data_IF_303383138382
#
_entry.id   IF_303383138382
#
_cell.length_a   1.000
_cell.length_b   1.000
_cell.length_c   1.000
_cell.angle_alpha   90.00
_cell.angle_beta   90.00
_cell.angle_gamma   90.00
#
_symmetry.space_group_name_H-M   'P 1'
#
loop_
_entity.id
_entity.type
_entity.pdbx_description
1 polymer ?
#
# COMPACT_ATOMS: atom_id res chain seq x y z
N UNK A 1 12.33 -0.55 -8.46
CA UNK A 1 11.83 -1.39 -9.37
C UNK A 1 11.38 -2.81 -8.36
N UNK A 2 10.20 -3.39 -8.04
CA UNK A 2 10.24 -4.46 -7.27
C UNK A 2 10.73 -5.64 -8.27
N UNK A 3 11.30 -6.79 -7.30
CA UNK A 3 11.77 -8.15 -8.24
C UNK A 3 11.14 -9.25 -7.88
N UNK A 4 11.16 -10.23 -8.67
CA UNK A 4 10.17 -11.58 -8.22
C UNK A 4 10.53 -12.24 -6.94
N UNK A 5 11.82 -11.94 -6.45
CA UNK A 5 11.97 -12.46 -4.57
C UNK A 5 11.48 -12.16 -3.94
N UNK A 6 11.31 -10.33 -4.41
CA UNK A 6 10.44 -9.31 -3.45
C UNK A 6 9.14 -9.33 -3.56
N UNK A 7 8.67 -9.77 -5.19
CA UNK A 7 6.73 -10.13 -4.23
C UNK A 7 6.62 -11.24 -3.80
N UNK A 8 7.50 -12.24 -4.14
CA UNK A 8 7.01 -13.44 -3.30
C UNK A 8 6.68 -13.31 -1.47
N UNK A 9 7.71 -12.18 -1.31
CA UNK A 9 7.37 -12.43 0.39
C UNK A 9 6.40 -11.60 0.58
N UNK A 10 5.57 -11.13 -0.52
CA UNK A 10 4.46 -9.67 -0.10
C UNK A 10 3.50 -11.07 -0.50
N UNK A 11 3.40 -11.75 -1.24
CA UNK A 11 2.38 -13.07 -1.74
C UNK A 11 2.26 -13.73 -0.66
N UNK A 12 2.94 -13.91 0.17
CA UNK A 12 3.06 -14.51 1.59
C UNK A 12 2.19 -14.00 2.99
N UNK A 13 1.80 -13.08 2.59
CA UNK A 13 0.58 -12.22 3.34
C UNK A 13 -0.20 -11.67 2.53
N UNK A 14 -0.27 -11.73 1.00
CA UNK A 14 -1.42 -11.09 0.18
C UNK A 14 -1.19 -11.95 -1.10
N UNK A 15 -1.89 -13.73 -0.81
CA UNK A 15 -1.47 -14.32 -1.89
C UNK A 15 -2.10 -13.79 -3.24
N UNK A 16 -1.35 -14.11 -4.31
CA UNK A 16 -2.18 -13.18 -5.65
C UNK A 16 -1.28 -11.63 -5.82
N UNK A 17 -0.50 -11.14 -4.92
CA UNK A 17 0.00 -10.16 -5.01
C UNK A 17 0.88 -10.00 -6.26
N UNK A 18 0.65 -8.69 -6.81
CA UNK A 18 1.04 -8.53 -8.78
C UNK A 18 1.45 -7.03 -8.81
N UNK A 19 2.76 -6.98 -9.37
CA UNK A 19 3.14 -5.68 -9.72
C UNK A 19 2.48 -5.05 -11.04
N UNK A 20 2.43 -3.95 -10.83
CA UNK A 20 1.02 -3.18 -12.05
C UNK A 20 1.53 -1.90 -11.79
N UNK A 21 1.57 -1.30 -13.28
CA UNK A 21 2.53 0.12 -13.60
C UNK A 21 0.85 0.52 -14.53
N UNK A 22 1.17 2.31 -13.91
CA UNK A 22 -0.36 2.61 -14.05
C UNK A 22 1.05 4.32 -14.02
N UNK A 23 0.58 5.14 -15.64
CA UNK A 23 0.85 6.10 -15.66
C UNK A 23 2.88 6.18 -14.83
N UNK A 24 3.28 5.14 -15.54
CA UNK A 24 4.62 5.87 -14.86
C UNK A 24 5.32 5.63 -13.43
N UNK A 25 4.25 5.37 -12.71
CA UNK A 25 3.99 4.54 -11.32
C UNK A 25 4.24 3.16 -11.16
N UNK A 26 5.16 2.62 -10.58
CA UNK A 26 5.05 1.68 -10.46
C UNK A 26 4.21 1.09 -8.72
N UNK A 27 3.25 0.10 -8.81
CA UNK A 27 2.41 -0.59 -7.60
C UNK A 27 2.41 -1.65 -7.68
N UNK A 28 2.39 -2.61 -6.11
CA UNK A 28 1.87 -4.10 -5.99
C UNK A 28 0.36 -4.01 -5.83
N UNK A 29 -0.18 -4.25 -6.20
CA UNK A 29 -1.40 -5.16 -5.90
C UNK A 29 -1.77 -6.26 -5.10
N UNK A 30 -2.14 -5.94 -3.87
CA UNK A 30 -2.24 -6.85 -2.80
C UNK A 30 -3.94 -7.17 -3.03
N UNK A 31 -4.60 -8.13 -3.14
CA UNK A 31 -5.75 -8.62 -3.52
C UNK A 31 -6.66 -8.84 -2.38
N UNK A 32 -5.99 -8.54 -0.87
CA UNK A 32 -6.43 -9.15 0.70
C UNK A 32 -5.81 -9.08 1.33
N UNK A 33 -5.41 -7.86 2.15
CA UNK A 33 -4.45 -7.47 3.05
C UNK A 33 -4.93 -7.12 4.29
N UNK A 34 -4.61 -7.98 5.08
CA UNK A 34 -5.53 -7.62 6.78
C UNK A 34 -4.68 -6.62 7.15
N UNK A 35 -5.51 -5.96 8.05
CA UNK A 35 -4.92 -4.59 8.59
C UNK A 35 -5.07 -4.53 10.37
N UNK A 36 -3.95 -3.80 10.95
CA UNK A 36 -3.73 -3.63 12.24
C UNK A 36 -5.14 -3.41 13.27
N UNK A 37 -5.56 -4.37 14.49
CA UNK A 37 -7.04 -4.33 15.03
C UNK A 37 -7.24 -2.61 14.93
N UNK A 38 -8.48 -2.11 15.18
CA UNK A 38 -9.46 -1.19 15.11
C UNK A 38 -9.47 -0.53 13.68
N UNK A 39 -9.15 -1.22 12.59
CA UNK A 39 -9.55 -0.78 11.11
C UNK A 39 -10.62 -1.34 10.83
N UNK A 40 -11.51 -0.64 10.38
CA UNK A 40 -13.17 -1.41 9.77
C UNK A 40 -13.10 -0.70 8.24
N UNK A 41 -13.30 -1.65 7.76
CA UNK A 41 -12.96 -3.23 7.49
C UNK A 41 -11.77 -3.37 8.09
N UNK A 42 -10.89 -4.47 8.67
CA UNK A 42 -9.90 -4.99 8.91
C UNK A 42 -9.10 -5.88 7.97
N UNK A 43 -9.54 -5.81 6.76
CA UNK A 43 -9.26 -6.92 5.62
C UNK A 43 -9.58 -5.91 4.18
N UNK A 44 -8.90 -5.91 3.58
CA UNK A 44 -9.19 -5.45 2.20
C UNK A 44 -8.36 -5.21 1.29
N UNK A 45 -8.74 -4.95 -0.03
CA UNK A 45 -7.44 -5.13 -0.82
C UNK A 45 -6.93 -4.17 -1.28
N UNK A 46 -5.59 -3.74 -1.85
CA UNK A 46 -4.43 -2.97 -1.19
C UNK A 46 -3.87 -2.40 -2.61
N UNK A 47 -3.08 -1.14 -2.80
CA UNK A 47 -1.87 -0.85 -3.57
C UNK A 47 -0.99 -0.56 -2.74
N UNK A 48 0.53 -1.19 -2.89
CA UNK A 48 1.53 -0.58 -2.55
C UNK A 48 2.28 0.08 -3.62
N UNK A 49 2.40 1.58 -3.45
CA UNK A 49 2.96 2.43 -4.48
C UNK A 49 4.71 2.29 -4.02
N UNK A 50 5.39 1.82 -5.03
CA UNK A 50 6.77 1.56 -4.80
C UNK A 50 7.58 2.88 -5.29
N UNK A 51 7.20 3.85 -5.51
CA UNK A 51 7.85 5.36 -6.53
C UNK A 51 6.72 6.46 -5.57
N UNK A 52 7.76 7.65 -5.96
CA UNK A 52 7.55 8.80 -5.22
C UNK A 52 5.71 9.26 -5.61
N UNK A 53 4.74 9.24 -4.95
CA UNK A 53 3.21 9.67 -5.09
C UNK A 53 2.92 10.69 -4.10
N UNK A 54 2.98 12.28 -4.52
CA UNK A 54 1.57 13.21 -3.78
C UNK A 54 3.02 13.74 -2.81
N UNK A 55 3.97 13.77 -3.03
CA UNK A 55 5.28 14.24 -2.19
C UNK A 55 6.15 12.70 -1.41
N UNK A 56 5.28 11.94 -1.23
CA UNK A 56 5.53 11.17 -0.40
C UNK A 56 6.90 10.10 -1.34
N UNK A 57 7.59 8.99 -0.84
CA UNK A 57 8.46 7.87 -1.70
C UNK A 57 7.88 7.27 -1.93
N UNK A 58 7.30 6.63 -0.90
CA UNK A 58 6.40 5.20 -1.16
C UNK A 58 5.11 5.83 -0.09
N UNK A 59 3.89 4.69 -0.55
CA UNK A 59 2.82 5.00 -0.04
C UNK A 59 1.63 3.87 -0.27
N UNK A 60 0.84 3.97 0.44
CA UNK A 60 0.13 2.32 1.15
C UNK A 60 -1.20 2.81 0.61
N UNK A 61 -2.44 2.51 -0.49
CA UNK A 61 -3.76 2.70 -0.94
C UNK A 61 -4.56 1.70 -0.18
N UNK A 62 -5.71 1.76 0.20
CA UNK A 62 -6.61 0.99 0.30
C UNK A 62 -7.90 1.33 -0.53
N UNK A 63 -8.83 0.06 -0.48
CA UNK A 63 -9.33 0.05 -1.37
C UNK A 63 -10.94 0.75 -0.42
N UNK A 64 -10.77 0.61 0.89
CA UNK A 64 -11.93 0.99 1.81
C UNK A 64 -11.61 2.48 2.75
N UNK A 65 -11.80 3.01 2.94
CA UNK A 65 -11.86 3.85 4.60
C UNK A 65 -11.84 2.90 5.72
N UNK A 66 -10.81 3.19 6.29
CA UNK A 66 -10.69 2.22 7.46
C UNK A 66 -10.86 3.04 8.74
N UNK A 67 -11.09 4.37 9.32
CA UNK A 67 -11.26 4.82 10.50
C UNK A 67 -10.17 4.66 10.60
N UNK A 68 -9.18 5.09 10.71
CA UNK A 68 -7.42 5.32 11.40
C UNK A 68 -6.44 6.02 9.86
N UNK A 69 -5.48 6.25 10.40
CA UNK A 69 -4.54 7.51 9.81
C UNK A 69 -5.19 8.67 10.06
N UNK A 70 -3.68 9.21 9.79
CA UNK A 70 -3.76 10.56 9.61
C UNK A 70 -4.45 11.35 8.56
N UNK A 71 -5.14 12.43 8.42
CA UNK A 71 -5.35 13.08 7.41
C UNK A 71 -5.56 12.63 6.24
N UNK A 72 -7.00 11.42 6.33
CA UNK A 72 -7.06 10.37 5.45
C UNK A 72 -7.28 11.31 4.36
N UNK A 73 -7.28 10.81 2.66
CA UNK A 73 -7.50 11.35 1.50
C UNK A 73 -7.55 10.56 0.51
N UNK A 74 -8.32 10.81 -0.85
CA UNK A 74 -8.61 9.40 -1.66
C UNK A 74 -8.06 10.07 -2.99
N UNK A 75 -7.69 8.97 -4.06
CA UNK A 75 -7.06 9.22 -5.26
C UNK A 75 -7.54 8.36 -6.14
N UNK A 76 -7.49 8.79 -7.17
CA UNK A 76 -8.07 7.87 -8.72
C UNK A 76 -6.88 7.35 -8.97
N UNK A 77 -6.53 6.20 -9.12
CA UNK A 77 -5.93 5.12 -9.55
C UNK A 77 -6.45 3.84 -10.65
N UNK A 78 -5.86 3.37 -11.75
CA UNK A 78 -6.58 2.36 -12.14
C UNK A 78 -7.60 2.50 -12.62
N UNK A 79 -8.90 3.66 -12.41
CA UNK A 79 -9.91 4.07 -13.01
C UNK A 79 -10.64 3.65 -11.72
N UNK A 80 -10.29 3.64 -10.29
CA UNK A 80 -10.75 3.23 -9.30
C UNK A 80 -10.66 4.53 -8.22
N UNK A 81 -11.40 4.85 -7.18
CA UNK A 81 -10.82 5.43 -6.01
C UNK A 81 -10.52 4.76 -4.95
N UNK A 82 -8.93 5.02 -4.41
CA UNK A 82 -8.48 4.47 -3.59
C UNK A 82 -7.80 5.41 -2.21
N UNK A 83 -8.02 4.70 -1.10
CA UNK A 83 -7.90 5.94 0.11
C UNK A 83 -6.56 5.58 1.17
N UNK A 84 -5.85 6.75 1.38
CA UNK A 84 -4.53 6.55 2.14
C UNK A 84 -4.81 7.90 2.80
N UNK A 85 -3.59 7.83 3.90
CA UNK A 85 -3.38 8.63 4.82
C UNK A 85 -1.93 9.11 4.99
N UNK A 86 -2.00 10.38 5.84
CA UNK A 86 -0.69 11.17 6.10
C UNK A 86 0.25 10.42 6.77
N UNK A 87 1.68 9.75 6.63
CA UNK A 87 2.13 9.30 7.42
C UNK A 87 3.82 9.19 6.73
N UNK A 88 4.77 8.67 7.71
CA UNK A 88 6.27 8.59 7.51
C UNK A 88 6.52 8.92 6.26
N UNK A 89 7.76 9.56 5.85
CA UNK A 89 8.37 9.09 4.31
C UNK A 89 9.01 7.53 4.78
N UNK A 90 8.45 6.28 4.25
CA UNK A 90 9.11 5.44 4.11
C UNK A 90 10.10 5.61 2.75
N UNK A 91 11.38 5.30 2.78
CA UNK A 91 11.66 5.36 1.69
C UNK A 91 11.76 4.05 0.86
N UNK A 92 12.10 4.36 -0.48
CA UNK A 92 11.83 3.23 -1.23
C UNK A 92 13.17 2.12 -1.52
N UNK A 93 13.81 2.28 -1.03
CA UNK A 93 15.10 1.35 -0.71
C UNK A 93 15.18 0.22 0.35
N UNK A 94 13.99 0.18 1.26
CA UNK A 94 13.92 -0.71 1.66
C UNK A 94 12.99 -2.07 0.84
N UNK A 95 13.25 -3.06 1.74
CA UNK A 95 12.25 -4.28 0.51
C UNK A 95 10.77 -4.23 0.68
N UNK A 96 9.99 -4.20 -0.26
CA UNK A 96 8.88 -4.16 -0.13
C UNK A 96 8.36 -4.57 1.13
N UNK A 97 8.58 -5.56 1.72
CA UNK A 97 7.91 -6.54 2.97
C UNK A 97 8.29 -5.58 4.12
N UNK A 98 9.14 -4.78 3.72
CA UNK A 98 9.30 -3.83 5.41
C UNK A 98 8.62 -2.65 5.31
N UNK A 99 8.58 -2.08 3.45
CA UNK A 99 7.79 -0.85 3.15
C UNK A 99 6.12 -0.83 3.47
N UNK A 100 5.80 -2.20 3.57
CA UNK A 100 4.44 -2.34 3.82
C UNK A 100 4.09 -2.28 5.35
N UNK A 101 5.38 -2.84 6.16
CA UNK A 101 5.20 -3.00 7.13
C UNK A 101 5.23 -1.54 8.52
N UNK A 102 6.14 -1.54 7.93
CA UNK A 102 6.08 0.48 8.12
C UNK A 102 4.79 1.14 7.63
N UNK A 103 4.07 1.35 6.89
CA UNK A 103 2.74 1.79 6.54
C UNK A 103 1.99 1.33 7.37
N UNK A 104 1.98 -0.17 7.60
CA UNK A 104 0.95 -0.68 8.64
C UNK A 104 0.40 -0.07 10.40
N UNK A 105 1.98 0.31 10.18
CA UNK A 105 2.08 1.11 11.81
C UNK A 105 2.03 2.25 11.64
N UNK A 106 1.08 2.97 10.78
CA UNK A 106 0.53 4.17 10.40
C UNK A 106 -1.02 4.22 10.81
N UNK A 107 -1.60 2.70 10.94
CA UNK A 107 -2.74 2.39 11.09
C UNK A 107 -3.14 1.96 12.86
N UNK A 108 -2.21 2.01 13.39
CA UNK A 108 -2.21 1.30 14.55
C UNK A 108 -2.72 2.41 15.80
#
# INVERSE_FOLDING_TARGET
>A
MAIAGQIAELQAVSPGATEITEGGQVYIHLPTLALPDGCSPNRVEALLCLTQHGGYPTRLFLSHPVGRGSNPSSHCILGRTWHTWSWNYIPANLRPIEILAEHLRGLQ
#
